data_IF_486595815901
#
_entry.id   IF_486595815901
#
_cell.length_a   1.000
_cell.length_b   1.000
_cell.length_c   1.000
_cell.angle_alpha   90.00
_cell.angle_beta   90.00
_cell.angle_gamma   90.00
#
_symmetry.space_group_name_H-M   'P 1'
#
loop_
_entity.id
_entity.type
_entity.pdbx_description
1 polymer ?
#
# COMPACT_ATOMS: atom_id res chain seq x y z
N UNK A 1 -15.99 -7.19 15.25
CA UNK A 1 -15.10 -7.86 14.26
C UNK A 1 -15.67 -5.76 13.56
N UNK A 2 -14.65 -5.19 13.56
CA UNK A 2 -14.72 -3.39 12.71
C UNK A 2 -15.55 -3.72 11.80
N UNK A 3 -15.99 -2.66 11.16
CA UNK A 3 -16.74 -2.83 10.11
C UNK A 3 -16.82 -1.38 9.00
N UNK A 4 -16.09 -1.31 8.17
CA UNK A 4 -15.90 -0.29 6.78
C UNK A 4 -17.06 0.48 7.24
N UNK A 5 -15.69 1.46 7.41
CA UNK A 5 -17.19 2.71 7.65
C UNK A 5 -16.52 3.83 5.93
N UNK A 6 -16.72 4.14 4.70
CA UNK A 6 -16.39 4.88 4.34
C UNK A 6 -16.39 6.29 3.85
N UNK A 7 -17.40 6.55 4.99
CA UNK A 7 -17.59 8.17 5.18
C UNK A 7 -16.98 8.49 6.49
N UNK A 8 -16.14 7.69 7.53
CA UNK A 8 -14.74 8.30 8.21
C UNK A 8 -13.64 7.87 7.62
N UNK A 9 -13.34 7.27 6.70
CA UNK A 9 -12.06 6.83 6.13
C UNK A 9 -12.03 7.91 5.20
N UNK A 10 -13.00 8.57 4.57
CA UNK A 10 -13.01 9.90 3.44
C UNK A 10 -12.74 10.92 4.42
N UNK A 11 -13.48 11.25 5.51
CA UNK A 11 -12.98 12.68 5.99
C UNK A 11 -11.85 12.58 6.51
N UNK A 12 -11.26 11.27 7.26
CA UNK A 12 -10.25 11.56 7.39
C UNK A 12 -9.02 11.93 6.27
N UNK A 13 -9.23 10.87 5.20
CA UNK A 13 -7.88 11.68 3.84
C UNK A 13 -8.36 13.03 3.78
N UNK A 14 -9.67 13.48 3.20
CA UNK A 14 -9.79 15.06 3.34
C UNK A 14 -9.27 16.01 4.07
N UNK A 15 -9.30 15.79 5.31
CA UNK A 15 -8.66 16.28 6.66
C UNK A 15 -6.96 16.36 6.73
N UNK A 16 -6.90 15.09 6.37
CA UNK A 16 -5.08 14.52 5.96
C UNK A 16 -4.47 15.18 5.15
N UNK A 17 -5.36 15.77 3.87
CA UNK A 17 -4.62 16.82 2.31
C UNK A 17 -3.48 16.65 2.04
N UNK A 18 -2.94 17.80 1.97
CA UNK A 18 -1.39 17.86 1.47
C UNK A 18 -0.23 17.01 2.24
N UNK A 19 -0.56 16.48 3.61
CA UNK A 19 0.55 16.05 4.22
C UNK A 19 0.91 14.03 3.41
N UNK A 20 -0.08 13.98 2.78
CA UNK A 20 0.30 12.89 1.76
C UNK A 20 1.43 12.67 0.46
N UNK A 21 0.90 13.93 0.16
CA UNK A 21 2.10 14.03 -1.34
C UNK A 21 3.28 14.59 -0.70
N UNK A 22 3.70 15.54 1.03
CA UNK A 22 4.64 15.60 1.65
C UNK A 22 5.63 14.26 2.00
N UNK A 23 4.67 13.33 2.43
CA UNK A 23 5.05 12.33 3.11
C UNK A 23 6.47 11.71 2.73
N UNK A 24 6.73 11.54 1.20
CA UNK A 24 8.03 10.61 1.17
C UNK A 24 9.33 11.49 1.11
N UNK A 25 9.26 12.86 1.23
CA UNK A 25 9.93 13.98 2.00
C UNK A 25 10.78 14.16 3.25
N UNK A 26 9.17 13.45 4.04
CA UNK A 26 9.70 13.90 5.56
C UNK A 26 10.95 13.30 6.31
N UNK A 27 11.49 12.50 5.76
CA UNK A 27 12.52 11.56 6.31
C UNK A 27 13.41 10.95 5.57
N UNK A 28 14.40 10.40 5.39
CA UNK A 28 15.57 9.65 4.39
C UNK A 28 14.91 7.63 4.61
N UNK A 29 13.86 7.31 5.86
CA UNK A 29 13.12 6.44 5.94
C UNK A 29 12.23 6.36 5.19
N UNK A 30 11.30 7.45 5.25
CA UNK A 30 9.98 7.49 3.81
C UNK A 30 10.41 7.67 2.76
N UNK A 31 11.90 7.91 2.28
CA UNK A 31 12.64 8.30 1.25
C UNK A 31 12.99 6.42 0.16
N UNK A 32 13.36 5.90 1.22
CA UNK A 32 13.67 4.78 1.50
C UNK A 32 12.42 4.00 0.54
N UNK A 33 11.45 3.69 1.71
CA UNK A 33 10.49 3.54 1.25
C UNK A 33 9.73 3.76 -0.26
N UNK A 34 10.17 4.94 -0.74
CA UNK A 34 9.59 5.13 -1.90
C UNK A 34 9.78 4.46 -3.22
N UNK A 35 11.58 4.67 -2.68
CA UNK A 35 12.03 4.22 -3.50
C UNK A 35 12.50 2.31 -3.71
N UNK A 36 11.84 2.12 -2.17
CA UNK A 36 11.45 0.53 -2.69
C UNK A 36 10.01 0.06 -3.58
N UNK A 37 8.90 0.85 -3.47
CA UNK A 37 7.71 1.15 -4.51
C UNK A 37 8.22 1.20 -5.87
N UNK A 38 8.99 2.17 -6.18
CA UNK A 38 9.55 3.08 -7.36
C UNK A 38 10.18 1.35 -7.72
N UNK A 39 10.66 0.14 -7.09
CA UNK A 39 11.60 -1.15 -7.76
C UNK A 39 10.45 -2.22 -8.04
N UNK A 40 9.86 -1.98 -7.24
CA UNK A 40 8.55 -2.98 -7.38
C UNK A 40 7.91 -2.68 -8.52
N UNK A 41 7.26 -1.49 -9.05
CA UNK A 41 6.97 -0.94 -10.39
C UNK A 41 7.72 -1.12 -11.53
N UNK A 42 8.68 -0.64 -11.16
CA UNK A 42 9.93 -0.77 -12.38
C UNK A 42 9.91 -1.91 -13.45
N UNK A 43 9.66 -2.69 -12.24
CA UNK A 43 9.72 -4.42 -12.32
C UNK A 43 8.74 -5.13 -13.19
N UNK A 44 7.38 -4.54 -13.00
CA UNK A 44 6.24 -5.17 -13.10
C UNK A 44 5.40 -4.51 -14.48
N UNK A 45 5.52 -2.66 -14.22
CA UNK A 45 5.04 -1.86 -15.02
C UNK A 45 5.75 -1.99 -16.39
N UNK A 46 5.04 -2.12 -17.56
CA UNK A 46 5.44 -1.76 -19.26
C UNK A 46 4.36 -0.87 -20.18
N UNK A 47 5.47 -0.14 -20.90
CA UNK A 47 5.03 0.67 -21.59
C UNK A 47 3.09 0.42 -22.22
N UNK A 48 2.65 1.07 -22.29
CA UNK A 48 0.76 0.17 -22.96
C UNK A 48 0.10 -0.15 -22.36
N UNK A 49 0.79 -0.77 -20.80
CA UNK A 49 -0.15 -1.63 -19.67
C UNK A 49 -1.41 -0.74 -19.51
N UNK A 50 -2.34 -1.08 -19.29
CA UNK A 50 -3.41 -0.19 -18.06
C UNK A 50 -3.53 -0.61 -16.93
N UNK A 51 -3.38 -0.06 -16.03
CA UNK A 51 -3.06 -0.24 -14.73
C UNK A 51 -4.35 0.74 -14.18
N UNK A 52 -4.74 0.31 -13.09
CA UNK A 52 -5.70 0.73 -12.00
C UNK A 52 -5.45 1.05 -10.77
N UNK A 53 -5.15 2.57 -10.58
CA UNK A 53 -4.61 2.52 -9.23
C UNK A 53 -5.41 3.33 -8.12
N UNK A 54 -6.15 2.24 -7.11
CA UNK A 54 -7.23 2.35 -5.99
C UNK A 54 -6.82 2.55 -4.68
N UNK A 55 -7.18 3.88 -3.89
CA UNK A 55 -6.70 4.42 -3.46
C UNK A 55 -5.62 4.95 -3.89
N UNK A 56 -5.43 5.94 -4.50
CA UNK A 56 -4.35 6.64 -5.37
C UNK A 56 -3.78 7.48 -4.81
N UNK A 57 -4.49 8.20 -3.66
CA UNK A 57 -3.99 9.32 -2.77
C UNK A 57 -3.55 10.54 -3.60
N UNK A 58 -3.05 11.73 -3.83
CA UNK A 58 -2.07 12.10 -4.48
C UNK A 58 -1.61 11.93 -5.82
N UNK A 59 -1.59 10.66 -6.01
CA UNK A 59 -1.54 9.82 -7.52
C UNK A 59 0.29 9.28 -7.39
N UNK A 60 0.76 8.89 -6.40
CA UNK A 60 1.96 8.84 -6.32
C UNK A 60 2.85 7.65 -7.16
N UNK A 61 1.98 6.35 -6.78
CA UNK A 61 2.05 5.27 -7.97
C UNK A 61 1.67 5.55 -9.37
N UNK A 62 0.27 6.75 -9.59
CA UNK A 62 -0.10 6.49 -10.56
C UNK A 62 0.83 7.30 -11.48
N UNK A 63 1.45 8.29 -10.66
CA UNK A 63 2.97 9.38 -11.49
C UNK A 63 3.82 7.89 -12.26
N UNK A 64 4.56 7.86 -11.38
CA UNK A 64 5.41 6.40 -11.66
C UNK A 64 4.97 5.45 -12.59
N UNK A 65 3.99 4.96 -12.77
CA UNK A 65 3.68 3.71 -13.82
C UNK A 65 2.96 4.82 -15.03
N UNK A 66 3.00 5.68 -14.75
CA UNK A 66 2.81 6.86 -16.29
C UNK A 66 4.18 7.06 -16.67
N UNK A 67 4.96 7.33 -16.18
CA UNK A 67 6.36 7.79 -16.14
C UNK A 67 7.25 6.36 -16.74
N UNK A 68 6.65 4.85 -16.54
CA UNK A 68 6.80 3.85 -17.28
C UNK A 68 6.20 3.60 -18.17
N UNK A 69 5.27 4.68 -19.12
CA UNK A 69 4.42 4.66 -20.26
C UNK A 69 3.25 3.74 -20.03
N UNK A 70 2.76 3.48 -18.63
CA UNK A 70 1.14 2.77 -18.67
C UNK A 70 0.25 3.75 -19.06
N UNK A 71 -0.79 2.95 -19.41
CA UNK A 71 -2.16 4.15 -19.26
C UNK A 71 -2.58 3.62 -17.65
N UNK A 72 -2.67 4.84 -16.89
CA UNK A 72 -3.63 4.85 -15.91
C UNK A 72 -4.92 5.77 -15.59
N UNK A 73 -5.50 4.71 -14.50
CA UNK A 73 -7.01 5.14 -14.03
C UNK A 73 -6.49 5.08 -12.91
N UNK A 74 -7.18 6.30 -12.08
CA UNK A 74 -6.66 6.55 -10.23
C UNK A 74 -8.62 6.58 -10.05
N UNK A 75 -8.55 5.49 -8.59
CA UNK A 75 -9.68 5.59 -7.63
C UNK A 75 -9.32 6.12 -6.36
N UNK A 76 -10.05 7.05 -5.62
CA UNK A 76 -10.23 7.37 -4.52
C UNK A 76 -11.46 7.64 -4.14
N UNK A 77 -11.23 7.73 -2.52
CA UNK A 77 -12.62 7.34 -1.99
C UNK A 77 -12.84 9.02 -1.43
N UNK A 78 -11.44 9.55 -1.41
CA UNK A 78 -11.21 11.32 -0.79
C UNK A 78 -11.50 12.22 -2.12
N UNK A 79 -12.38 13.06 -2.63
CA UNK A 79 -12.25 14.24 -3.59
C UNK A 79 -11.26 15.12 -2.88
N UNK A 80 -10.83 15.23 -2.17
CA UNK A 80 -9.78 16.06 -1.92
C UNK A 80 -8.55 15.18 -2.27
N UNK A 81 -8.18 14.26 -2.15
CA UNK A 81 -6.62 13.32 -2.49
C UNK A 81 -6.80 13.36 -4.14
N UNK A 82 -8.19 12.66 -4.77
CA UNK A 82 -8.47 12.41 -6.13
C UNK A 82 -8.04 13.76 -6.73
N UNK A 83 -8.29 15.13 -6.10
CA UNK A 83 -7.88 16.82 -7.20
C UNK A 83 -6.95 16.24 -7.00
N UNK A 84 -6.03 16.31 -5.74
CA UNK A 84 -4.73 16.20 -5.79
C UNK A 84 -3.79 15.61 -6.83
N UNK A 85 -4.31 14.50 -7.20
CA UNK A 85 -3.93 13.34 -8.05
C UNK A 85 -4.39 13.73 -9.28
N UNK A 86 -4.83 14.72 -9.45
CA UNK A 86 -5.24 15.28 -11.06
C UNK A 86 -4.13 16.39 -11.16
N UNK A 87 -3.54 16.97 -10.10
CA UNK A 87 -2.58 18.11 -10.41
C UNK A 87 -0.80 17.12 -10.60
N UNK A 88 -1.13 16.69 -9.55
CA UNK A 88 0.47 15.50 -9.94
C UNK A 88 0.65 14.28 -10.94
N UNK A 89 -0.57 14.02 -11.16
CA UNK A 89 -0.35 12.94 -11.93
C UNK A 89 -1.34 13.72 -13.35
N UNK A 90 -1.42 14.73 -14.55
CA UNK A 90 -2.09 15.30 -15.05
C UNK A 90 -2.44 14.45 -16.00
N UNK A 91 -2.07 13.39 -16.80
CA UNK A 91 -2.08 12.55 -17.88
C UNK A 91 -2.72 11.39 -17.57
N UNK A 92 -3.40 10.38 -16.60
CA UNK A 92 -3.99 9.75 -16.24
C UNK A 92 -4.89 9.55 -17.23
N UNK A 93 -5.75 8.17 -17.69
CA UNK A 93 -6.38 8.49 -18.32
C UNK A 93 -7.90 8.23 -17.78
N UNK A 94 -8.25 8.14 -16.38
CA UNK A 94 -9.73 8.93 -15.65
C UNK A 94 -9.03 8.84 -14.26
N UNK A 95 -9.93 9.70 -13.55
CA UNK A 95 -10.24 10.23 -12.36
C UNK A 95 -11.55 9.35 -11.25
N UNK A 96 -11.92 8.04 -10.99
CA UNK A 96 -12.35 7.72 -10.47
C UNK A 96 -13.01 8.41 -8.87
N UNK A 97 -13.90 9.05 -8.60
CA UNK A 97 -14.58 9.08 -6.77
C UNK A 97 -15.43 7.73 -6.79
N UNK A 98 -14.69 6.74 -5.90
CA UNK A 98 -15.03 5.83 -5.32
C UNK A 98 -14.19 4.85 -4.60
N UNK A 99 -14.90 3.30 -4.24
CA UNK A 99 -14.02 2.40 -3.35
C UNK A 99 -13.70 1.54 -3.61
N UNK A 100 -12.48 0.83 -3.29
CA UNK A 100 -12.00 -0.10 -3.34
C UNK A 100 -12.71 -1.49 -3.53
N UNK A 101 -13.85 -1.71 -2.63
CA UNK A 101 -14.76 -2.42 -2.01
C UNK A 101 -15.83 -2.59 -3.23
N UNK A 102 -16.23 -2.02 -3.83
CA UNK A 102 -17.14 -1.33 -5.17
C UNK A 102 -16.62 -0.99 -6.31
N UNK A 103 -15.53 -1.94 -7.77
CA UNK A 103 -15.17 -1.42 -8.10
C UNK A 103 -16.39 -1.62 -9.69
N UNK A 104 -17.60 -1.81 -9.07
CA UNK A 104 -18.83 -2.40 -10.11
C UNK A 104 -18.73 -1.31 -11.40
N UNK A 105 -17.85 -0.06 -11.98
CA UNK A 105 -17.92 1.16 -12.80
C UNK A 105 -17.06 0.31 -13.74
N UNK A 106 -16.12 -0.44 -13.08
CA UNK A 106 -15.03 -1.49 -14.36
C UNK A 106 -15.60 -2.68 -14.80
N UNK A 107 -15.66 -3.05 -16.08
CA UNK A 107 -15.76 -3.91 -16.58
C UNK A 107 -14.88 -5.63 -16.23
N UNK A 108 -15.26 -6.74 -16.15
CA UNK A 108 -13.91 -7.53 -15.77
C UNK A 108 -12.78 -7.30 -16.54
N UNK A 109 -11.49 -7.83 -16.54
CA UNK A 109 -10.36 -8.21 -16.93
C UNK A 109 -10.30 -6.83 -17.87
N UNK A 110 -10.41 -5.70 -17.22
CA UNK A 110 -10.22 -4.57 -17.95
C UNK A 110 -9.32 -3.79 -17.81
N UNK A 111 -8.38 -4.71 -16.54
CA UNK A 111 -6.55 -3.81 -15.99
C UNK A 111 -5.84 -5.32 -16.42
N UNK A 112 -4.49 -4.24 -16.93
CA UNK A 112 -3.27 -5.72 -16.67
C UNK A 112 -2.67 -5.64 -15.42
N UNK A 113 -2.49 -5.08 -14.94
CA UNK A 113 -2.04 -4.40 -13.16
C UNK A 113 -3.09 -3.52 -12.93
N UNK A 114 -3.79 -4.28 -11.42
CA UNK A 114 -4.28 -3.43 -10.32
C UNK A 114 -3.41 -3.28 -9.24
N UNK A 115 -3.45 -1.70 -8.69
CA UNK A 115 -2.33 -1.43 -7.60
C UNK A 115 -3.94 -1.07 -6.20
N UNK A 116 -3.00 -1.17 -5.04
CA UNK A 116 -3.36 -1.02 -3.94
C UNK A 116 -2.40 -0.75 -2.94
N UNK A 117 -1.40 0.18 -3.35
CA UNK A 117 -0.48 0.90 -2.58
C UNK A 117 -0.69 1.53 -1.28
N UNK A 118 0.41 1.63 -0.82
CA UNK A 118 0.09 2.80 0.53
C UNK A 118 -0.80 2.65 1.55
N UNK A 119 -1.31 1.61 1.64
CA UNK A 119 -2.39 0.74 2.61
C UNK A 119 -3.89 0.61 2.56
N UNK A 120 -4.51 0.79 1.28
CA UNK A 120 -5.92 0.93 1.24
C UNK A 120 -6.94 0.20 1.67
N UNK A 121 -6.21 -1.16 1.65
CA UNK A 121 -6.66 -2.16 2.05
C UNK A 121 -6.96 -2.35 3.51
N UNK A 122 -5.91 -1.95 4.67
CA UNK A 122 -5.79 -1.60 5.96
C UNK A 122 -7.39 -1.09 6.42
N UNK A 123 -7.92 -0.20 5.59
CA UNK A 123 -9.55 0.76 6.15
C UNK A 123 -10.22 -0.15 5.55
N UNK A 124 -10.39 -1.36 5.15
CA UNK A 124 -11.40 -2.26 4.56
C UNK A 124 -12.30 -3.21 5.47
N UNK A 125 -11.52 -3.22 6.90
CA UNK A 125 -12.23 -4.14 7.94
C UNK A 125 -12.81 -5.27 7.34
N UNK A 126 -13.93 -5.43 7.24
CA UNK A 126 -14.65 -6.84 7.12
C UNK A 126 -15.17 -6.59 5.51
N UNK A 127 -14.70 -5.94 4.77
CA UNK A 127 -15.00 -5.52 3.24
C UNK A 127 -13.68 -5.84 2.69
N UNK A 128 -12.45 -6.44 3.43
CA UNK A 128 -10.96 -6.58 2.71
C UNK A 128 -11.30 -7.91 1.89
N UNK A 129 -12.00 -8.88 2.06
CA UNK A 129 -11.95 -9.92 1.34
C UNK A 129 -12.85 -9.42 0.04
N UNK A 130 -14.09 -8.58 -0.01
CA UNK A 130 -14.55 -8.27 -1.30
C UNK A 130 -13.58 -6.79 -1.97
N UNK A 131 -13.01 -6.56 -1.19
CA UNK A 131 -11.68 -5.57 -1.89
C UNK A 131 -11.16 -6.37 -3.10
N UNK A 132 -10.88 -7.29 -2.15
CA UNK A 132 -9.61 -8.33 -2.96
C UNK A 132 -10.20 -8.75 -4.23
N UNK A 133 -11.58 -9.28 -4.17
CA UNK A 133 -12.09 -9.98 -4.92
C UNK A 133 -12.77 -9.01 -6.29
N UNK A 134 -12.96 -7.73 -6.02
CA UNK A 134 -12.92 -6.65 -7.13
C UNK A 134 -11.67 -6.48 -7.62
N UNK A 135 -10.66 -6.71 -6.87
CA UNK A 135 -9.09 -6.22 -7.81
C UNK A 135 -8.81 -7.61 -8.52
N UNK A 136 -9.03 -8.65 -8.26
CA UNK A 136 -9.29 -9.70 -8.81
C UNK A 136 -9.96 -9.32 -10.15
N UNK A 137 -11.22 -9.58 -10.04
CA UNK A 137 -11.89 -9.55 -11.46
C UNK A 137 -11.57 -8.61 -12.49
N UNK A 138 -11.95 -7.23 -12.05
CA UNK A 138 -11.32 -6.20 -12.89
C UNK A 138 -9.63 -6.44 -13.52
N UNK A 139 -8.82 -7.25 -13.20
CA UNK A 139 -7.70 -7.76 -13.53
C UNK A 139 -8.07 -8.81 -14.44
N UNK A 140 -6.98 -8.73 -15.62
CA UNK A 140 -7.10 -9.77 -17.07
C UNK A 140 -6.66 -10.77 -16.64
N UNK A 141 -6.87 -12.33 -16.86
CA UNK A 141 -6.27 -13.06 -16.59
C UNK A 141 -4.79 -12.93 -16.96
N UNK A 142 -4.01 -13.85 -16.61
CA UNK A 142 -2.39 -13.82 -16.52
C UNK A 142 -1.99 -12.65 -15.75
N UNK A 143 -3.11 -11.34 -15.27
CA UNK A 143 -2.60 -9.87 -15.19
C UNK A 143 -2.11 -10.12 -14.00
N UNK A 144 -1.14 -8.90 -12.71
CA UNK A 144 -1.08 -8.88 -11.95
C UNK A 144 -1.92 -8.07 -10.62
N UNK A 145 -1.79 -8.42 -9.55
CA UNK A 145 -2.84 -7.76 -8.88
C UNK A 145 -1.24 -6.88 -7.55
N UNK A 146 -1.43 -5.71 -7.79
CA UNK A 146 0.28 -5.35 -6.15
C UNK A 146 -1.06 -4.49 -5.11
N UNK A 147 -0.69 -5.00 -3.80
CA UNK A 147 -0.87 -4.65 -2.80
C UNK A 147 0.16 -3.97 -1.97
N UNK A 148 -0.77 -3.23 -0.95
CA UNK A 148 0.47 -3.28 0.49
C UNK A 148 -0.50 -2.77 1.39
N UNK A 149 -0.58 -3.48 2.67
CA UNK A 149 -1.21 -3.46 4.06
C UNK A 149 -0.47 -3.00 5.22
N UNK A 150 -0.88 -2.16 6.34
CA UNK A 150 0.05 -2.19 7.47
C UNK A 150 0.36 -3.48 8.21
N UNK A 151 1.49 -3.15 8.70
CA UNK A 151 1.91 -4.28 8.93
C UNK A 151 1.91 -4.74 10.77
N UNK A 152 1.12 -5.73 11.65
CA UNK A 152 1.12 -5.56 12.37
C UNK A 152 2.57 -5.40 13.40
N UNK A 153 3.53 -6.52 12.89
CA UNK A 153 4.99 -6.78 13.17
C UNK A 153 5.60 -5.70 13.61
N UNK A 154 5.40 -4.91 11.81
CA UNK A 154 6.28 -3.70 11.72
C UNK A 154 5.53 -2.45 12.20
N UNK A 155 4.65 -2.61 12.97
CA UNK A 155 4.30 -1.51 13.93
C UNK A 155 4.74 -1.67 14.99
N UNK A 156 4.51 -2.66 15.63
CA UNK A 156 5.15 -3.37 16.69
C UNK A 156 7.11 -2.42 17.19
N UNK A 157 7.41 -2.78 15.91
CA UNK A 157 9.08 -2.66 15.48
C UNK A 157 9.71 -1.43 15.55
N UNK A 158 7.70 -0.42 14.81
CA UNK A 158 8.37 0.88 14.52
C UNK A 158 8.21 1.87 15.75
N UNK A 159 7.31 1.32 16.17
CA UNK A 159 6.84 2.33 16.93
C UNK A 159 6.92 2.09 18.73
N UNK A 160 7.72 1.09 19.22
CA UNK A 160 8.16 0.22 19.90
C UNK A 160 7.83 1.28 21.51
N UNK A 161 8.29 2.52 21.28
CA UNK A 161 8.27 3.46 22.39
C UNK A 161 6.99 3.89 22.57
N UNK A 162 6.35 4.20 21.54
CA UNK A 162 4.88 4.73 21.49
C UNK A 162 4.20 3.53 21.98
N UNK A 163 4.59 1.83 21.72
CA UNK A 163 3.65 0.75 22.29
C UNK A 163 3.74 0.22 23.46
N UNK A 164 5.48 0.62 24.18
CA UNK A 164 5.29 0.60 25.39
C UNK A 164 4.54 2.00 26.40
N UNK A 165 4.33 2.46 26.07
CA UNK A 165 3.64 3.82 26.83
C UNK A 165 2.29 3.30 26.74
N UNK A 166 1.65 2.76 26.04
CA UNK A 166 0.16 2.34 25.68
C UNK A 166 -0.45 1.34 27.29
N UNK A 167 -1.27 1.59 27.77
CA UNK A 167 -1.59 0.71 28.99
C UNK A 167 -1.94 -0.73 28.14
N UNK A 168 -1.53 -1.93 29.14
CA UNK A 168 -1.84 -3.21 28.43
C UNK A 168 -3.39 -3.52 27.99
N UNK A 169 -4.33 -2.79 28.66
CA UNK A 169 -5.77 -2.81 28.45
C UNK A 169 -6.14 -2.67 27.17
N UNK A 170 -5.24 -1.37 26.85
CA UNK A 170 -4.95 -1.22 24.80
C UNK A 170 -4.20 -2.31 24.10
N UNK A 171 -2.87 -2.18 24.31
CA UNK A 171 -2.06 -3.14 23.65
C UNK A 171 -2.56 -4.57 23.54
N UNK A 172 -2.92 -5.17 24.54
CA UNK A 172 -3.08 -6.50 24.51
C UNK A 172 -4.71 -6.78 23.18
N UNK A 173 -5.47 -6.16 23.43
CA UNK A 173 -6.87 -6.11 22.33
C UNK A 173 -6.02 -6.35 20.72
N UNK A 174 -5.16 -5.13 20.88
CA UNK A 174 -4.66 -4.54 19.22
C UNK A 174 -3.38 -5.59 18.52
N UNK A 175 -2.50 -5.98 19.92
CA UNK A 175 -1.71 -7.51 18.78
C UNK A 175 -2.21 -8.80 19.29
N UNK A 176 -3.52 -9.15 19.55
CA UNK A 176 -4.55 -10.15 19.51
C UNK A 176 -5.19 -9.60 18.08
N UNK A 177 -5.77 -8.86 17.81
CA UNK A 177 -7.05 -8.60 16.89
C UNK A 177 -6.42 -8.05 15.27
N UNK A 178 -5.27 -7.07 15.82
CA UNK A 178 -4.53 -6.00 14.98
C UNK A 178 -5.51 -4.90 14.18
N UNK A 179 -6.57 -4.85 14.78
CA UNK A 179 -7.26 -3.33 14.81
C UNK A 179 -6.51 -1.92 15.52
N UNK A 180 -6.20 -1.14 14.98
CA UNK A 180 -5.86 -0.28 15.65
C UNK A 180 -6.71 0.43 15.80
N UNK A 181 -8.03 1.16 17.19
CA UNK A 181 -8.55 2.23 17.43
C UNK A 181 -7.76 3.53 17.58
N UNK A 182 -8.69 4.17 16.81
CA UNK A 182 -8.53 5.69 17.05
C UNK A 182 -8.59 6.52 18.02
N UNK A 183 -9.12 5.51 18.47
CA UNK A 183 -8.88 6.77 20.10
C UNK A 183 -7.39 6.53 20.70
N UNK A 184 -5.74 5.64 20.10
CA UNK A 184 -4.83 5.19 20.09
C UNK A 184 -3.76 5.97 19.30
N UNK A 185 -4.18 6.12 17.82
CA UNK A 185 -3.21 6.92 16.91
C UNK A 185 -4.16 7.91 16.73
N UNK A 186 -5.59 8.21 16.62
CA UNK A 186 -6.32 9.43 16.10
C UNK A 186 -6.68 8.67 14.33
N UNK A 187 -6.44 7.65 14.10
CA UNK A 187 -7.22 7.04 12.54
C UNK A 187 -7.34 5.83 13.50
N UNK A 188 -7.70 4.91 12.69
CA UNK A 188 -8.39 3.61 12.90
C UNK A 188 -8.01 2.76 11.51
N UNK A 189 -7.14 1.41 11.90
CA UNK A 189 -7.02 0.76 10.81
C UNK A 189 -6.84 -0.77 11.03
N UNK A 190 -7.06 -1.48 10.41
CA UNK A 190 -6.29 -2.96 10.54
C UNK A 190 -4.74 -3.35 10.22
N UNK A 191 -4.21 -3.79 10.85
CA UNK A 191 -2.85 -3.70 10.88
C UNK A 191 -2.24 -5.82 10.84
N UNK A 192 -2.30 -5.74 9.37
CA UNK A 192 -2.01 -7.23 8.84
C UNK A 192 -0.70 -8.15 9.58
N UNK A 193 -0.80 -9.63 9.48
CA UNK A 193 -0.32 -10.30 9.68
C UNK A 193 0.63 -11.33 8.40
N UNK A 194 1.49 -11.45 7.98
CA UNK A 194 1.79 -11.92 6.87
C UNK A 194 0.95 -13.03 6.19
N UNK A 195 0.85 -14.13 7.43
CA UNK A 195 -0.01 -15.35 7.07
C UNK A 195 -1.63 -14.85 6.64
N UNK A 196 -2.03 -14.07 6.95
CA UNK A 196 -3.61 -13.36 6.84
C UNK A 196 -3.27 -12.90 5.74
N UNK A 197 -2.51 -12.23 5.04
CA UNK A 197 -2.92 -11.24 3.63
C UNK A 197 -2.61 -12.03 2.87
N UNK A 198 -1.60 -13.48 3.07
CA UNK A 198 -1.61 -14.53 2.16
C UNK A 198 -2.89 -15.39 1.83
N UNK A 199 -3.44 -15.33 2.81
CA UNK A 199 -4.48 -16.27 2.65
C UNK A 199 -5.93 -15.21 2.19
N UNK A 200 -5.82 -14.43 2.14
CA UNK A 200 -6.96 -13.50 1.95
C UNK A 200 -6.67 -13.43 -0.10
N UNK A 201 -5.75 -13.25 -0.44
CA UNK A 201 -5.15 -13.06 -1.66
C UNK A 201 -5.48 -14.59 -2.21
N UNK A 202 -4.92 -15.75 -1.68
CA UNK A 202 -5.15 -16.74 -1.76
C UNK A 202 -6.58 -17.58 -2.04
N UNK A 203 -7.54 -16.70 -1.14
CA UNK A 203 -8.97 -17.15 -0.82
C UNK A 203 -9.52 -16.78 -2.21
N UNK A 204 -9.02 -15.14 -2.90
CA UNK A 204 -9.80 -14.39 -3.91
C UNK A 204 -9.23 -15.38 -5.32
N UNK A 205 -8.85 -16.40 -5.08
CA UNK A 205 -8.21 -16.95 -6.60
C UNK A 205 -6.95 -16.74 -6.91
N UNK A 206 -5.94 -15.84 -6.37
CA UNK A 206 -4.80 -15.28 -6.58
C UNK A 206 -4.04 -16.13 -6.51
N UNK A 207 -2.69 -16.42 -7.45
CA UNK A 207 -1.81 -17.40 -7.20
C UNK A 207 -0.64 -16.53 -7.80
N UNK A 208 0.49 -17.23 -7.09
CA UNK A 208 2.20 -16.52 -7.00
C UNK A 208 2.01 -15.43 -6.63
N UNK A 209 2.11 -15.49 -5.36
CA UNK A 209 1.49 -14.52 -3.79
C UNK A 209 3.20 -14.38 -3.84
N UNK A 210 3.74 -13.35 -4.28
CA UNK A 210 5.25 -13.14 -3.61
C UNK A 210 5.02 -11.90 -2.29
N UNK A 211 5.79 -11.84 -1.47
CA UNK A 211 5.65 -11.02 -0.10
C UNK A 211 6.76 -10.43 0.37
N UNK A 212 6.94 -8.98 0.37
CA UNK A 212 7.94 -8.06 1.11
C UNK A 212 7.23 -7.41 2.42
N UNK A 213 8.77 -6.68 2.57
CA UNK A 213 8.10 -5.48 3.09
C UNK A 213 8.70 -4.21 2.94
N UNK A 214 8.12 -2.76 2.86
CA UNK A 214 8.19 -1.49 2.87
C UNK A 214 9.13 -1.43 3.92
N UNK A 215 10.55 -0.48 3.90
CA UNK A 215 11.70 -0.39 4.57
C UNK A 215 11.78 -1.72 6.34
N UNK A 216 12.34 -2.40 6.17
CA UNK A 216 13.03 -2.85 7.08
C UNK A 216 14.08 -2.42 7.61
N UNK A 217 15.40 -2.75 7.01
CA UNK A 217 16.82 -1.95 8.11
C UNK A 217 16.67 -0.48 8.42
N UNK A 218 16.44 0.32 7.84
CA UNK A 218 15.56 2.07 7.90
C UNK A 218 14.28 2.43 8.39
N UNK A 219 14.61 2.07 10.34
CA UNK A 219 13.61 2.30 10.76
C UNK A 219 12.78 3.73 10.49
N UNK A 220 11.83 4.24 11.10
CA UNK A 220 11.13 5.57 10.67
C UNK A 220 11.52 6.68 11.68
N UNK A 221 12.71 6.07 12.99
CA UNK A 221 12.94 7.12 13.69
C UNK A 221 14.30 6.58 13.87
N UNK A 222 15.09 7.30 12.56
CA UNK A 222 16.98 6.85 12.55
C UNK A 222 17.92 7.59 14.31
N UNK A 223 17.99 6.97 14.43
CA UNK A 223 19.23 6.83 15.75
C UNK A 223 19.69 8.16 15.28
N UNK A 224 19.81 8.89 16.60
CA UNK A 224 20.93 10.13 16.77
C UNK A 224 21.86 9.66 16.44
N UNK A 225 23.03 10.69 15.34
CA UNK A 225 23.87 10.51 14.92
C UNK A 225 24.36 9.25 13.97
N UNK A 226 23.92 8.75 13.23
CA UNK A 226 23.47 7.95 12.63
C UNK A 226 23.37 8.47 11.00
N UNK A 227 24.91 8.55 10.16
CA UNK A 227 24.95 9.70 9.18
C UNK A 227 24.16 8.50 8.03
N UNK A 228 23.25 8.90 7.18
CA UNK A 228 22.71 7.98 6.31
C UNK A 228 23.74 8.77 5.02
N UNK A 229 23.46 7.70 4.22
CA UNK A 229 23.69 8.21 2.89
C UNK A 229 23.03 9.01 2.13
N UNK A 230 23.45 10.42 1.30
CA UNK A 230 23.41 11.01 0.36
C UNK A 230 22.01 9.85 -1.26
N UNK A 231 20.66 10.75 -1.07
CA UNK A 231 20.03 9.82 -1.78
C UNK A 231 20.09 9.80 -3.31
N UNK A 232 20.50 8.98 -3.89
CA UNK A 232 21.12 8.72 -5.56
C UNK A 232 22.64 8.19 -5.05
N UNK A 233 22.86 8.52 -4.44
CA UNK A 233 24.58 8.19 -4.01
C UNK A 233 24.55 6.39 -4.45
N UNK A 234 26.37 6.04 -4.65
CA UNK A 234 26.28 4.67 -4.84
C UNK A 234 25.99 3.38 -3.72
N UNK A 235 26.27 4.63 -1.91
CA UNK A 235 25.99 4.24 -1.12
C UNK A 235 24.67 3.90 -0.45
N UNK A 236 23.84 5.06 -0.88
CA UNK A 236 21.89 4.53 -1.20
C UNK A 236 21.32 3.56 -1.99
N UNK A 237 22.19 3.39 -2.99
CA UNK A 237 21.54 2.24 -3.83
C UNK A 237 22.15 0.59 -3.47
N UNK A 238 23.29 0.75 -2.68
CA UNK A 238 23.75 -0.45 -1.83
C UNK A 238 22.44 -1.02 -0.74
N UNK A 239 22.06 0.37 0.00
CA UNK A 239 21.10 0.31 1.07
C UNK A 239 20.17 -0.24 0.60
N UNK A 240 19.35 0.56 -0.59
CA UNK A 240 18.40 0.31 -1.00
C UNK A 240 18.23 -1.22 -1.55
N UNK A 241 19.65 -1.90 -2.24
CA UNK A 241 19.37 -3.39 -2.65
C UNK A 241 19.95 -4.16 -1.28
N UNK A 242 20.07 -4.20 -0.35
CA UNK A 242 20.32 -4.58 1.31
C UNK A 242 18.70 -5.07 1.63
N UNK A 243 17.98 -3.51 1.75
CA UNK A 243 16.72 -3.35 2.33
C UNK A 243 15.80 -4.57 1.44
N UNK A 244 15.56 -4.12 0.08
CA UNK A 244 15.06 -5.24 -0.61
C UNK A 244 15.53 -6.62 -0.85
N UNK A 245 16.56 -7.05 -0.74
CA UNK A 245 17.10 -8.06 -0.23
C UNK A 245 16.35 -9.03 1.49
N UNK A 246 16.46 -7.57 2.34
CA UNK A 246 15.84 -8.02 3.98
C UNK A 246 14.47 -7.97 3.79
N UNK A 247 13.87 -7.34 2.87
CA UNK A 247 12.34 -7.36 3.08
C UNK A 247 11.82 -8.26 2.41
N UNK A 248 12.26 -9.28 1.25
CA UNK A 248 11.96 -10.76 1.08
C UNK A 248 11.98 -11.78 2.33
N UNK A 249 12.98 -11.87 3.40
CA UNK A 249 13.17 -12.73 3.78
C UNK A 249 12.22 -12.32 5.47
N UNK A 250 12.03 -11.64 5.88
CA UNK A 250 11.40 -10.63 6.82
C UNK A 250 9.76 -9.74 5.84
N UNK A 251 8.74 -10.26 5.29
CA UNK A 251 7.96 -9.51 4.81
C UNK A 251 7.34 -9.13 5.93
N UNK A 252 6.82 -9.12 7.49
CA UNK A 252 6.62 -8.93 8.16
C UNK A 252 7.11 -7.29 8.97
N UNK A 253 8.52 -7.59 8.52
CA UNK A 253 9.28 -6.22 10.05
C UNK A 253 9.26 -4.77 9.20
N UNK A 254 8.76 -4.45 8.12
CA UNK A 254 8.25 -3.25 7.36
C UNK A 254 7.54 -2.88 7.98
N UNK A 255 6.89 -1.65 7.88
CA UNK A 255 5.68 -0.41 8.30
C UNK A 255 4.90 -1.52 6.73
N UNK A 256 4.75 -1.97 6.22
CA UNK A 256 3.85 -2.72 5.08
C UNK A 256 4.62 -3.97 4.99
N UNK A 257 3.41 -4.69 4.34
CA UNK A 257 3.68 -5.81 3.79
C UNK A 257 3.05 -5.29 2.53
N UNK A 258 4.07 -5.88 1.45
CA UNK A 258 3.63 -5.53 0.20
C UNK A 258 3.38 -6.92 -0.56
N UNK A 259 2.64 -6.97 -0.98
CA UNK A 259 2.17 -8.35 -1.65
C UNK A 259 1.81 -7.97 -3.32
N UNK A 260 2.21 -9.14 -4.15
CA UNK A 260 2.01 -9.27 -5.31
C UNK A 260 1.58 -10.54 -5.98
N UNK A 261 0.23 -10.77 -6.31
CA UNK A 261 0.17 -12.10 -7.08
C UNK A 261 -0.72 -11.88 -7.94
N UNK A 262 -0.99 -12.94 -8.88
CA UNK A 262 -1.27 -13.01 -10.90
C UNK A 262 -3.00 -13.58 -10.34
N UNK A 263 -3.51 -13.00 -11.15
CA UNK A 263 -4.66 -13.67 -11.51
C UNK A 263 -4.37 -14.80 -12.88
N UNK A 264 -4.83 -16.16 -12.48
CA UNK A 264 -4.83 -17.18 -13.26
C UNK A 264 -5.08 -17.36 -14.59
N UNK A 265 -4.23 -17.06 -15.44
CA UNK A 265 -4.58 -17.41 -16.77
C UNK A 265 -5.65 -18.42 -17.13
N UNK A 266 -6.32 -18.01 -18.00
CA UNK A 266 -7.73 -18.77 -18.59
C UNK A 266 -6.46 -20.09 -18.77
N UNK A 267 -6.91 -21.59 -18.29
CA UNK A 267 -6.98 -22.82 -18.67
C UNK A 267 -7.17 -22.99 -20.30
N UNK A 268 -6.27 -23.43 -21.26
CA UNK A 268 -6.46 -23.94 -22.56
C UNK A 268 -7.23 -24.77 -22.50
#
# INVERSE_FOLDING_TARGET
MVRFDPEYVQSWYDEYGDRESQRWSRSPAFRMQYDIYVRHLRERVRAGMRVLDCGSGPGTYARIAMELGARVTCLDLSPVQLAACRESAPGADDYVLGTITDLSPFADASFDICLALGGPLSYCFDQVGRAISELSRVTRPGGLVGVSVMSLHGALHHHLRGVLALPLELNRPIVASGDLPREVSGHECHMFRVGELAALLTAAGLVDVELSASGFLLQLEVPDGLDLPEVGSAEWEWLLEAELAASIESPGAGTHIIAWARVPAESD
#
